data_IF_082032427149
#
_entry.id   IF_082032427149
#
_cell.length_a   1.000
_cell.length_b   1.000
_cell.length_c   1.000
_cell.angle_alpha   90.00
_cell.angle_beta   90.00
_cell.angle_gamma   90.00
#
_symmetry.space_group_name_H-M   'P 1'
#
loop_
_entity.id
_entity.type
_entity.pdbx_description
1 polymer ?
#
# COMPACT_ATOMS: atom_id res chain seq x y z
N UNK A 1 4.78 -17.69 29.02
CA UNK A 1 5.80 -17.43 28.33
C UNK A 1 5.69 -15.98 28.37
N UNK A 2 6.76 -15.23 29.10
CA UNK A 2 6.24 -14.17 29.32
C UNK A 2 7.47 -12.86 28.31
N UNK A 3 6.45 -12.62 27.14
CA UNK A 3 6.73 -11.16 26.41
C UNK A 3 7.05 -10.10 26.97
N UNK A 4 8.09 -9.18 26.81
CA UNK A 4 8.05 -7.92 27.60
C UNK A 4 7.61 -6.95 27.03
N UNK A 5 7.75 -6.82 25.78
CA UNK A 5 7.67 -5.71 24.90
C UNK A 5 7.20 -6.01 23.52
N UNK A 6 6.41 -5.46 22.81
CA UNK A 6 6.07 -5.86 21.07
C UNK A 6 6.17 -4.39 20.92
N UNK A 7 6.86 -3.92 19.52
CA UNK A 7 6.38 -2.83 19.26
C UNK A 7 5.88 -3.50 17.11
N UNK A 8 4.73 -2.76 16.94
CA UNK A 8 4.28 -3.19 15.76
C UNK A 8 4.28 -2.18 14.83
N UNK A 9 4.57 -2.53 13.37
CA UNK A 9 4.67 -1.60 12.53
C UNK A 9 2.87 -1.26 12.30
N UNK A 10 2.62 0.22 11.60
CA UNK A 10 1.41 0.83 11.42
C UNK A 10 0.72 -0.34 9.96
N UNK A 11 1.29 0.47 8.80
CA UNK A 11 0.54 0.15 7.54
C UNK A 11 0.84 -1.05 7.27
N UNK A 12 -0.21 -1.66 6.92
CA UNK A 12 -0.12 -3.58 6.86
C UNK A 12 0.37 -3.99 7.71
N UNK A 13 0.07 -3.79 8.80
CA UNK A 13 0.19 -4.70 10.41
C UNK A 13 -0.99 -4.25 11.11
N UNK A 14 -1.13 -3.12 11.21
CA UNK A 14 -2.35 -2.84 12.26
C UNK A 14 -3.73 -2.38 11.60
N UNK A 15 -3.25 -1.38 10.50
CA UNK A 15 -3.97 -0.64 9.32
C UNK A 15 -4.27 -1.44 8.63
N UNK A 16 -5.25 -2.02 7.59
CA UNK A 16 -5.37 -2.09 6.09
C UNK A 16 -5.42 -0.91 5.48
N UNK A 17 -4.35 -0.57 4.91
CA UNK A 17 -4.20 1.12 4.19
C UNK A 17 -3.75 1.26 3.00
N UNK A 18 -3.69 0.34 2.35
CA UNK A 18 -3.01 -0.25 0.94
C UNK A 18 -3.78 0.33 0.33
N UNK A 19 -5.45 0.11 0.20
CA UNK A 19 -6.26 0.87 -0.62
C UNK A 19 -5.58 2.30 -0.97
N UNK A 20 -6.11 2.82 0.62
CA UNK A 20 -5.57 4.50 0.33
C UNK A 20 -4.63 4.70 -0.07
N UNK A 21 -3.80 4.24 0.25
CA UNK A 21 -1.77 4.27 -0.50
C UNK A 21 -1.97 4.54 -1.95
N UNK A 22 -2.53 3.33 -2.43
CA UNK A 22 -2.31 2.83 -3.66
C UNK A 22 -3.39 3.71 -4.45
N UNK A 23 -4.81 4.54 -4.31
CA UNK A 23 -5.21 6.28 -4.07
C UNK A 23 -4.54 7.31 -4.44
N UNK A 24 -3.65 7.36 -3.69
CA UNK A 24 -3.00 8.84 -3.07
C UNK A 24 -1.71 8.57 -4.43
N UNK A 25 -1.24 7.30 -4.68
CA UNK A 25 0.22 6.94 -5.29
C UNK A 25 -0.28 7.46 -6.93
N UNK A 26 -1.62 6.90 -7.23
CA UNK A 26 -2.16 7.01 -8.60
C UNK A 26 -2.41 8.53 -8.58
N UNK A 27 -2.86 9.63 -8.43
CA UNK A 27 -3.22 10.71 -7.83
C UNK A 27 -1.83 11.49 -7.84
N UNK A 28 -1.13 11.23 -7.45
CA UNK A 28 0.84 11.63 -7.80
C UNK A 28 1.09 11.30 -8.87
N UNK A 29 1.03 10.40 -9.52
CA UNK A 29 1.60 9.89 -10.88
C UNK A 29 0.94 10.22 -12.10
N UNK A 30 -0.80 10.80 -11.90
CA UNK A 30 -1.17 11.40 -13.03
C UNK A 30 -1.00 12.91 -13.03
N UNK A 31 -0.64 13.98 -11.53
CA UNK A 31 -0.26 14.85 -11.64
C UNK A 31 0.70 15.30 -12.26
N UNK A 32 1.63 13.82 -12.05
CA UNK A 32 3.25 14.05 -12.84
C UNK A 32 3.04 13.92 -14.39
N UNK A 33 1.86 12.83 -14.88
CA UNK A 33 1.71 12.61 -16.37
C UNK A 33 2.04 11.53 -16.46
N UNK A 34 2.65 10.25 -15.67
CA UNK A 34 2.91 9.31 -15.48
C UNK A 34 1.80 8.24 -15.56
N UNK A 35 2.08 6.67 -16.65
CA UNK A 35 0.73 6.06 -16.37
C UNK A 35 0.61 5.55 -14.95
N UNK A 36 -1.09 5.26 -14.51
CA UNK A 36 -1.27 4.58 -13.21
C UNK A 36 -1.80 3.38 -13.59
N UNK A 37 -0.80 1.97 -13.14
CA UNK A 37 -0.92 0.44 -13.51
C UNK A 37 -1.32 -0.09 -11.68
N UNK A 38 -2.08 -0.69 -11.99
CA UNK A 38 -2.34 -1.56 -10.73
C UNK A 38 -1.01 -2.07 -10.35
N UNK A 39 -0.26 -2.95 -11.03
CA UNK A 39 1.20 -3.81 -11.32
C UNK A 39 2.42 -2.42 -10.39
N UNK A 40 2.17 -1.60 -10.65
CA UNK A 40 2.98 -0.11 -10.22
C UNK A 40 2.28 0.08 -8.39
N UNK A 41 1.63 -0.06 -8.27
CA UNK A 41 1.36 -0.41 -6.62
C UNK A 41 1.61 -1.73 -6.09
N UNK A 42 2.33 -2.76 -6.66
CA UNK A 42 2.69 -4.14 -6.09
C UNK A 42 4.16 -3.12 -5.91
N UNK A 43 5.07 -2.36 -6.76
CA UNK A 43 6.40 -1.91 -6.37
C UNK A 43 6.14 -1.31 -4.96
N UNK A 44 5.08 -0.30 -4.86
CA UNK A 44 5.24 0.60 -3.99
C UNK A 44 4.77 -0.10 -2.70
N UNK A 45 3.56 -0.63 -2.73
CA UNK A 45 2.95 -0.97 -1.47
C UNK A 45 2.97 -2.64 -0.81
N UNK A 46 4.02 -3.15 -1.65
CA UNK A 46 4.17 -4.52 -1.53
C UNK A 46 3.48 -5.44 -2.74
N UNK A 47 2.94 -6.72 -2.63
CA UNK A 47 2.37 -7.64 -3.19
C UNK A 47 0.61 -7.85 -2.43
N UNK A 48 0.27 -6.75 -3.31
CA UNK A 48 -0.87 -6.56 -3.51
C UNK A 48 -1.92 -7.76 -4.83
N UNK A 49 -2.69 -8.81 -4.50
CA UNK A 49 -4.09 -8.97 -5.59
C UNK A 49 -4.62 -8.31 -6.10
N UNK A 50 -4.23 -7.32 -6.95
CA UNK A 50 -5.30 -6.37 -8.14
C UNK A 50 -6.45 -7.23 -8.42
N UNK A 51 -7.47 -7.11 -7.54
CA UNK A 51 -8.74 -7.47 -7.93
C UNK A 51 -9.24 -6.64 -9.23
N UNK A 52 -9.29 -7.05 -10.37
CA UNK A 52 -9.41 -6.06 -11.12
C UNK A 52 -11.40 -6.01 -10.78
N UNK A 53 -11.54 -4.74 -10.47
CA UNK A 53 -13.16 -4.02 -10.95
C UNK A 53 -13.89 -4.80 -12.12
#
# INVERSE_FOLDING_TARGET
MKIKLVIFDLDGTLLDSVEDMAASTNFALQQMGHPTTCKQLQLVCGKWHCQTL
#
